data_IF_973469408575
#
_entry.id   IF_973469408575
#
_cell.length_a   1.000
_cell.length_b   1.000
_cell.length_c   1.000
_cell.angle_alpha   90.00
_cell.angle_beta   90.00
_cell.angle_gamma   90.00
#
_symmetry.space_group_name_H-M   'P 1'
#
loop_
_entity.id
_entity.type
_entity.pdbx_description
1 polymer ?
#
# COMPACT_ATOMS: atom_id res chain seq x y z
N UNK A 1 -15.81 -35.46 -3.29
CA UNK A 1 -14.09 -34.64 -3.15
C UNK A 1 -14.91 -33.37 -2.03
N UNK A 2 -13.95 -33.60 -0.42
CA UNK A 2 -13.85 -32.89 0.28
C UNK A 2 -14.10 -31.16 -0.14
N UNK A 3 -15.09 -30.49 0.13
CA UNK A 3 -14.77 -29.29 0.03
C UNK A 3 -13.73 -28.46 0.73
N UNK A 4 -12.86 -28.92 1.81
CA UNK A 4 -11.71 -28.99 2.75
C UNK A 4 -10.42 -29.44 1.98
N UNK A 5 -9.53 -28.67 1.33
CA UNK A 5 -8.74 -29.57 0.63
C UNK A 5 -7.31 -29.11 1.16
N UNK A 6 -6.92 -28.07 1.75
CA UNK A 6 -5.92 -28.12 2.32
C UNK A 6 -5.98 -26.61 3.56
N UNK A 7 -4.72 -26.63 4.24
CA UNK A 7 -4.36 -25.90 5.28
C UNK A 7 -3.77 -24.48 4.19
N UNK A 8 -4.11 -23.60 5.28
CA UNK A 8 -3.35 -22.31 4.33
C UNK A 8 -2.54 -21.72 6.31
N UNK A 9 -1.52 -21.05 5.48
CA UNK A 9 -0.60 -20.20 6.71
C UNK A 9 -0.58 -19.00 6.34
N UNK A 10 -1.05 -17.74 7.58
CA UNK A 10 -0.63 -16.43 7.35
C UNK A 10 0.76 -15.88 7.64
N UNK A 11 1.09 -14.41 7.41
CA UNK A 11 2.19 -13.93 7.50
C UNK A 11 2.92 -14.10 9.17
N UNK A 12 1.04 -14.32 10.06
CA UNK A 12 1.84 -14.46 11.40
C UNK A 12 2.11 -15.66 11.68
N UNK A 13 2.18 -16.76 10.74
CA UNK A 13 2.73 -18.09 10.99
C UNK A 13 3.86 -18.66 10.29
N UNK A 14 4.74 -17.78 10.02
CA UNK A 14 5.85 -17.87 9.23
C UNK A 14 7.37 -17.32 10.04
N UNK A 15 8.72 -17.67 9.44
CA UNK A 15 9.36 -16.97 9.93
C UNK A 15 10.60 -17.18 8.87
N UNK A 16 11.34 -16.13 8.45
CA UNK A 16 12.64 -16.28 7.44
C UNK A 16 13.81 -16.93 8.98
N UNK A 17 14.55 -17.89 8.08
CA UNK A 17 15.20 -18.57 8.56
C UNK A 17 16.96 -17.86 8.46
N UNK A 18 17.79 -18.25 9.43
CA UNK A 18 19.46 -17.43 8.97
C UNK A 18 20.21 -18.42 8.28
N UNK A 19 20.78 -18.22 7.26
CA UNK A 19 21.63 -19.12 6.41
C UNK A 19 22.67 -19.17 7.40
N UNK A 20 22.99 -21.01 7.07
CA UNK A 20 24.18 -21.49 8.06
C UNK A 20 25.88 -20.85 7.71
N UNK A 21 25.95 -20.17 6.77
CA UNK A 21 26.78 -19.34 6.25
C UNK A 21 27.14 -18.40 5.44
N UNK A 22 26.75 -17.02 6.18
CA UNK A 22 26.66 -15.80 5.03
C UNK A 22 27.91 -15.21 4.56
N UNK A 23 27.94 -14.73 3.42
CA UNK A 23 29.17 -14.58 2.82
C UNK A 23 29.16 -12.64 3.11
N UNK A 24 28.35 -12.04 3.27
CA UNK A 24 28.11 -10.74 3.68
C UNK A 24 28.51 -10.46 4.93
N UNK A 25 29.87 -9.56 5.54
CA UNK A 25 30.60 -9.05 6.20
C UNK A 25 29.83 -8.25 6.37
N UNK A 26 28.88 -6.70 6.02
CA UNK A 26 28.11 -6.06 6.58
C UNK A 26 26.82 -5.68 5.63
N UNK A 27 25.98 -5.74 6.57
CA UNK A 27 24.44 -5.36 5.68
C UNK A 27 24.48 -4.26 5.27
N UNK A 28 25.63 -3.29 4.99
CA UNK A 28 25.33 -2.40 3.84
C UNK A 28 25.62 -2.65 2.11
N UNK A 29 26.25 -4.08 1.92
CA UNK A 29 27.45 -4.66 1.06
C UNK A 29 25.25 -5.01 0.35
N UNK A 30 24.41 -5.16 1.21
CA UNK A 30 22.78 -5.69 0.46
C UNK A 30 22.26 -4.77 -0.03
N UNK A 31 21.45 -4.78 -1.33
CA UNK A 31 20.55 -3.86 -2.42
C UNK A 31 19.93 -3.72 -1.91
N UNK A 32 18.94 -3.01 -1.31
CA UNK A 32 17.36 -3.23 -1.03
C UNK A 32 16.53 -2.59 -1.91
N UNK A 33 16.82 -1.92 -3.05
CA UNK A 33 16.26 -1.09 -3.95
C UNK A 33 15.53 -2.39 -5.55
N UNK A 34 15.00 -1.84 -6.27
CA UNK A 34 14.66 -2.99 -7.07
C UNK A 34 13.56 -1.65 -8.40
N UNK A 35 14.09 -1.99 -9.36
CA UNK A 35 13.11 -1.36 -10.84
C UNK A 35 11.84 -1.27 -10.35
N UNK A 36 11.40 -0.08 -10.78
CA UNK A 36 9.40 0.00 -11.01
C UNK A 36 9.75 1.36 -11.83
N UNK A 37 8.72 1.47 -12.32
CA UNK A 37 8.53 2.57 -13.41
C UNK A 37 9.58 3.28 -14.36
N UNK A 38 10.97 2.62 -14.19
CA UNK A 38 12.43 2.98 -14.72
C UNK A 38 13.45 3.86 -13.51
N UNK A 39 12.23 3.49 -12.62
CA UNK A 39 13.31 4.54 -10.83
C UNK A 39 13.51 2.77 -10.15
N UNK A 40 15.04 3.51 -9.71
CA UNK A 40 15.29 2.84 -8.48
C UNK A 40 14.93 3.16 -7.29
N UNK A 41 13.81 2.39 -6.87
CA UNK A 41 13.08 2.39 -5.47
C UNK A 41 12.88 1.27 -4.62
N UNK A 42 12.68 1.36 -3.45
CA UNK A 42 12.03 0.77 -2.66
C UNK A 42 11.30 0.07 -3.09
N UNK A 43 11.48 -1.66 -2.29
CA UNK A 43 10.51 -2.99 -2.85
C UNK A 43 8.86 -2.50 -2.26
N UNK A 44 8.56 -1.03 -1.94
CA UNK A 44 7.41 -0.91 -1.47
C UNK A 44 6.60 0.04 -1.98
N UNK A 45 5.25 -0.43 -2.14
CA UNK A 45 4.29 1.13 -3.00
C UNK A 45 3.52 1.31 -2.17
N UNK A 46 3.26 3.13 -2.39
CA UNK A 46 2.42 3.52 -1.13
C UNK A 46 0.96 3.65 -2.29
N UNK A 47 -0.13 2.60 -1.48
CA UNK A 47 -1.28 2.32 -1.91
C UNK A 47 -2.11 3.29 -2.69
N UNK A 48 -3.43 3.00 -3.33
CA UNK A 48 -4.29 3.92 -4.24
C UNK A 48 -5.52 5.02 -2.93
N UNK A 49 -4.64 5.26 -2.28
CA UNK A 49 -6.46 5.79 -1.42
C UNK A 49 -5.96 7.29 -0.77
N UNK A 50 -7.17 7.35 -0.92
CA UNK A 50 -7.45 9.05 -1.04
C UNK A 50 -7.22 9.42 0.46
N UNK A 51 -6.63 8.78 1.33
CA UNK A 51 -6.31 9.80 2.53
C UNK A 51 -4.76 9.62 2.77
N UNK A 52 -3.97 8.43 1.53
CA UNK A 52 -2.45 8.61 1.87
C UNK A 52 -1.99 9.35 0.18
N UNK A 53 -2.24 9.46 -0.96
CA UNK A 53 -2.02 9.98 -1.81
C UNK A 53 -2.64 10.38 -2.98
N UNK A 54 -2.40 11.84 -3.31
CA UNK A 54 -2.81 12.65 -4.23
C UNK A 54 -2.23 13.38 -5.11
N UNK A 55 -2.98 13.86 -5.76
CA UNK A 55 -1.96 15.15 -6.87
C UNK A 55 -0.67 15.94 -6.42
N UNK A 56 -0.92 16.04 -5.26
CA UNK A 56 0.25 16.66 -4.34
C UNK A 56 1.57 16.43 -3.78
N UNK A 57 0.97 15.41 -3.19
CA UNK A 57 1.69 14.28 -2.33
C UNK A 57 2.63 13.53 -3.31
N UNK A 58 1.97 13.41 -4.26
CA UNK A 58 2.89 12.00 -5.16
C UNK A 58 4.38 12.29 -5.12
N UNK A 59 4.74 13.14 -5.28
CA UNK A 59 6.65 13.66 -5.60
C UNK A 59 7.33 13.07 -4.28
N UNK A 60 6.40 14.07 -2.83
CA UNK A 60 7.19 13.03 -1.95
C UNK A 60 7.68 11.71 -1.37
N UNK A 61 6.60 11.08 -2.24
CA UNK A 61 7.02 9.46 -2.00
C UNK A 61 7.91 9.59 -3.06
N UNK A 62 8.26 9.83 -4.76
CA UNK A 62 8.90 9.62 -5.45
C UNK A 62 10.46 9.82 -4.52
N UNK A 63 10.63 11.28 -4.24
CA UNK A 63 11.74 11.67 -3.58
C UNK A 63 11.89 11.23 -2.77
N UNK A 64 11.15 10.45 -1.95
CA UNK A 64 11.89 9.04 -0.65
C UNK A 64 11.62 7.74 -1.21
N UNK A 65 11.99 7.58 -2.19
CA UNK A 65 11.75 6.19 -3.61
C UNK A 65 10.93 5.49 -2.79
N UNK A 66 10.35 5.83 -3.17
CA UNK A 66 8.40 4.68 -2.95
C UNK A 66 7.98 5.51 -4.30
N UNK A 67 7.82 4.30 -4.91
CA UNK A 67 6.54 4.59 -5.96
C UNK A 67 5.38 4.26 -5.32
N UNK A 68 3.97 5.43 -6.13
CA UNK A 68 2.94 5.21 -5.13
C UNK A 68 1.99 5.40 -6.38
N UNK A 69 0.72 5.09 -6.20
CA UNK A 69 -0.11 4.98 -6.98
C UNK A 69 -1.37 5.82 -6.56
N UNK A 70 -1.57 6.79 -7.76
CA UNK A 70 -2.59 7.86 -7.16
C UNK A 70 -4.23 7.40 -7.78
N UNK A 71 -4.87 7.59 -6.34
CA UNK A 71 -5.96 7.18 -6.90
C UNK A 71 -7.16 7.62 -7.63
N UNK A 72 -8.40 7.37 -8.01
CA UNK A 72 -9.53 7.42 -8.81
C UNK A 72 -10.36 8.20 -8.11
N UNK A 73 -9.92 8.79 -6.71
CA UNK A 73 -10.57 10.07 -6.33
C UNK A 73 -9.88 11.52 -6.46
N UNK A 74 -9.06 11.08 -7.45
CA UNK A 74 -8.11 12.30 -7.92
C UNK A 74 -9.04 12.58 -9.17
N UNK A 75 -9.24 13.33 -9.98
CA UNK A 75 -10.26 13.41 -11.42
C UNK A 75 -9.27 12.99 -12.44
N UNK A 76 -9.83 12.72 -13.24
CA UNK A 76 -9.67 11.70 -14.33
C UNK A 76 -8.51 12.37 -15.40
N UNK A 77 -8.54 13.95 -15.69
CA UNK A 77 -7.29 14.68 -16.31
C UNK A 77 -6.06 15.19 -15.69
N UNK A 78 -6.57 15.38 -14.26
CA UNK A 78 -4.98 14.86 -13.31
C UNK A 78 -4.68 13.69 -13.68
N UNK A 79 -5.54 12.95 -13.46
CA UNK A 79 -4.45 11.32 -13.85
C UNK A 79 -4.22 11.31 -14.76
N UNK A 80 -4.43 11.60 -16.14
CA UNK A 80 -3.80 11.32 -17.04
C UNK A 80 -2.99 12.14 -17.87
N UNK A 81 -2.60 13.24 -16.87
CA UNK A 81 -1.16 14.59 -17.35
C UNK A 81 -0.38 13.92 -16.05
N UNK A 82 -0.38 12.86 -15.04
CA UNK A 82 0.39 12.08 -14.67
C UNK A 82 1.05 10.63 -14.94
N UNK A 83 0.55 10.27 -15.35
CA UNK A 83 0.43 9.02 -15.94
C UNK A 83 1.44 8.41 -16.51
N UNK A 84 2.73 9.27 -17.37
CA UNK A 84 4.07 9.44 -17.54
C UNK A 84 5.14 9.38 -16.22
N UNK A 85 4.67 10.24 -15.10
CA UNK A 85 5.22 9.96 -13.90
C UNK A 85 5.48 8.89 -12.89
N UNK A 86 4.22 8.45 -12.95
CA UNK A 86 3.96 7.60 -11.41
C UNK A 86 2.36 7.01 -11.86
N UNK A 87 2.49 5.71 -11.40
CA UNK A 87 0.64 4.99 -11.55
C UNK A 87 -0.29 5.90 -11.17
N UNK A 88 -0.57 5.32 -12.17
CA UNK A 88 -2.74 6.44 -11.41
C UNK A 88 -3.85 5.47 -12.08
N UNK A 89 -4.32 5.47 -11.14
CA UNK A 89 -5.75 4.42 -11.25
C UNK A 89 -6.97 4.82 -11.79
N UNK A 90 -7.41 3.69 -12.63
CA UNK A 90 -8.71 3.45 -13.19
C UNK A 90 -9.46 2.42 -13.11
N UNK A 91 -10.74 2.67 -12.95
CA UNK A 91 -11.79 1.26 -13.29
C UNK A 91 -11.79 0.39 -14.61
N UNK A 92 -12.12 -0.47 -14.46
CA UNK A 92 -12.01 -1.61 -15.96
C UNK A 92 -12.93 -0.11 -16.85
N UNK A 93 -14.15 0.22 -16.74
CA UNK A 93 -14.62 0.95 -17.69
C UNK A 93 -14.12 2.40 -18.38
N UNK A 94 -13.44 2.95 -17.64
CA UNK A 94 -12.43 4.11 -17.48
C UNK A 94 -11.27 3.72 -18.37
N UNK A 95 -10.55 2.38 -17.97
CA UNK A 95 -9.14 1.95 -18.79
C UNK A 95 -10.06 1.73 -20.46
N UNK A 96 -10.70 0.99 -20.11
CA UNK A 96 -11.65 0.29 -21.62
C UNK A 96 -11.86 2.12 -22.33
N UNK A 97 -12.48 2.88 -21.82
CA UNK A 97 -12.81 3.88 -22.81
C UNK A 97 -11.95 4.99 -22.98
N UNK A 98 -11.04 5.06 -22.09
CA UNK A 98 -9.88 6.35 -22.02
C UNK A 98 -8.83 5.05 -22.77
N UNK A 99 -7.85 4.29 -22.90
CA UNK A 99 -6.77 4.20 -23.75
C UNK A 99 -7.49 3.33 -24.86
N UNK A 100 -8.87 3.54 -25.54
CA UNK A 100 -9.33 3.18 -26.58
C UNK A 100 -9.41 4.63 -27.12
N UNK A 101 -9.63 5.20 -27.28
CA UNK A 101 -9.72 7.13 -27.36
C UNK A 101 -8.72 7.07 -28.63
N UNK A 102 -9.22 8.10 -29.26
CA UNK A 102 -8.40 8.39 -30.73
C UNK A 102 -7.07 9.54 -30.08
N UNK A 103 -7.50 10.57 -28.94
CA UNK A 103 -6.29 10.99 -28.62
C UNK A 103 -5.42 10.43 -27.98
N UNK A 104 -5.32 9.17 -27.35
CA UNK A 104 -4.22 9.03 -26.39
C UNK A 104 -3.60 8.03 -27.76
N UNK A 105 -4.04 6.88 -28.14
CA UNK A 105 -3.51 6.69 -29.13
C UNK A 105 -2.72 7.62 -30.24
N UNK A 106 -3.38 8.65 -30.66
CA UNK A 106 -2.61 9.55 -31.26
C UNK A 106 -1.10 10.17 -30.45
N UNK A 107 -1.76 10.47 -29.48
CA UNK A 107 -0.61 11.27 -28.59
C UNK A 107 0.40 10.20 -28.44
N UNK A 108 0.13 8.74 -28.30
CA UNK A 108 1.37 8.11 -27.97
C UNK A 108 2.44 7.64 -29.39
N UNK A 109 1.50 7.67 -30.48
CA UNK A 109 1.79 7.44 -31.59
C UNK A 109 3.29 8.71 -32.04
N UNK A 110 2.25 9.75 -31.75
CA UNK A 110 3.29 11.25 -31.82
C UNK A 110 4.69 11.44 -31.17
N UNK A 111 4.71 10.07 -29.66
CA UNK A 111 5.76 10.61 -28.98
C UNK A 111 6.23 9.02 -28.73
N UNK A 112 6.72 8.31 -29.79
CA UNK A 112 7.89 7.21 -29.42
C UNK A 112 8.79 7.48 -28.31
N UNK A 113 8.51 6.31 -27.57
CA UNK A 113 9.38 6.57 -26.27
C UNK A 113 9.00 7.13 -25.08
N UNK A 114 7.79 7.80 -25.25
CA UNK A 114 6.51 8.01 -24.05
C UNK A 114 6.53 6.67 -23.13
N UNK A 115 6.56 6.60 -22.06
CA UNK A 115 5.91 5.41 -20.93
C UNK A 115 4.59 6.02 -20.01
N UNK A 116 3.68 5.20 -20.08
CA UNK A 116 2.50 5.39 -19.01
C UNK A 116 2.07 4.32 -18.25
N UNK A 117 1.99 4.90 -17.31
CA UNK A 117 2.16 3.72 -15.96
C UNK A 117 0.12 3.67 -15.38
N UNK A 118 0.00 2.75 -15.52
CA UNK A 118 -1.33 2.68 -14.52
C UNK A 118 -1.99 1.06 -14.18
N UNK A 119 -2.59 1.59 -13.03
CA UNK A 119 -3.41 0.60 -12.37
C UNK A 119 -4.84 0.19 -12.33
N UNK A 120 -5.43 -0.44 -12.70
CA UNK A 120 -6.70 -0.94 -13.01
C UNK A 120 -7.50 -1.81 -11.75
N UNK A 121 -7.97 -0.39 -10.70
CA UNK A 121 -7.84 -0.87 -9.42
C UNK A 121 -9.48 -1.64 -9.11
N UNK A 122 -9.32 -3.09 -9.10
CA UNK A 122 -10.54 -3.68 -9.04
C UNK A 122 -10.26 -4.61 -7.46
N UNK A 123 -11.38 -5.04 -7.28
CA UNK A 123 -11.67 -6.00 -6.06
C UNK A 123 -11.54 -7.12 -6.18
N UNK A 124 -12.05 -7.53 -7.68
CA UNK A 124 -12.65 -8.83 -8.27
C UNK A 124 -11.38 -9.06 -9.46
N UNK A 125 -10.38 -9.01 -9.71
CA UNK A 125 -9.45 -9.18 -10.07
C UNK A 125 -8.90 -10.61 -11.33
N UNK A 126 -10.09 -11.31 -11.22
CA UNK A 126 -10.24 -12.63 -11.86
C UNK A 126 -10.99 -12.72 -13.01
N UNK A 127 -12.24 -11.37 -13.18
CA UNK A 127 -13.02 -10.93 -14.39
C UNK A 127 -12.69 -11.41 -15.78
N UNK A 128 -12.78 -11.94 -16.53
CA UNK A 128 -12.32 -12.16 -18.06
C UNK A 128 -12.65 -11.15 -18.40
N UNK A 129 -13.38 -10.37 -18.41
CA UNK A 129 -13.05 -8.69 -18.84
C UNK A 129 -11.98 -7.89 -18.43
N UNK A 130 -11.01 -7.74 -18.07
CA UNK A 130 -10.33 -7.58 -16.91
C UNK A 130 -9.33 -8.35 -18.44
N UNK A 131 -9.03 -9.43 -18.20
CA UNK A 131 -7.83 -9.92 -18.90
C UNK A 131 -8.29 -9.40 -20.30
N UNK A 132 -9.63 -9.10 -20.97
CA UNK A 132 -9.32 -9.45 -22.17
C UNK A 132 -9.10 -7.36 -22.90
N UNK A 133 -9.70 -6.17 -21.35
CA UNK A 133 -9.10 -5.60 -21.76
C UNK A 133 -7.47 -5.11 -21.54
N UNK A 134 -6.88 -5.73 -20.41
CA UNK A 134 -5.70 -5.74 -20.33
C UNK A 134 -4.95 -6.33 -21.56
N UNK A 135 -4.96 -7.53 -22.51
CA UNK A 135 -4.46 -7.47 -23.50
C UNK A 135 -4.82 -7.04 -24.58
N UNK A 136 -6.21 -6.40 -24.93
CA UNK A 136 -6.09 -5.38 -25.74
C UNK A 136 -5.42 -3.60 -26.03
N UNK A 137 -5.18 -3.50 -24.85
CA UNK A 137 -4.43 -2.53 -24.53
C UNK A 137 -2.55 -2.84 -24.33
N UNK A 138 -2.36 -4.07 -24.05
CA UNK A 138 -1.21 -3.98 -24.35
C UNK A 138 -0.83 -4.25 -25.71
N UNK A 139 -1.83 -4.83 -26.76
CA UNK A 139 -1.79 -5.15 -28.30
C UNK A 139 -1.29 -3.75 -28.95
N UNK A 140 -2.33 -2.59 -28.52
CA UNK A 140 -2.45 -1.56 -29.20
C UNK A 140 -1.06 -1.08 -28.44
N UNK A 141 -0.30 -0.90 -27.45
CA UNK A 141 0.80 0.20 -26.87
C UNK A 141 2.03 -0.58 -26.42
N UNK A 142 1.94 -1.99 -26.62
CA UNK A 142 3.01 -3.10 -26.63
C UNK A 142 3.85 -2.69 -25.30
N UNK A 143 4.68 -2.48 -24.59
CA UNK A 143 5.96 -1.49 -24.07
C UNK A 143 6.33 -0.49 -23.73
N UNK A 144 5.12 0.46 -24.37
CA UNK A 144 5.10 1.78 -23.79
C UNK A 144 4.03 1.79 -22.61
N UNK A 145 3.20 0.96 -22.07
CA UNK A 145 2.02 0.45 -20.58
C UNK A 145 3.07 -0.11 -19.99
N UNK A 146 3.03 0.30 -18.70
CA UNK A 146 3.13 -0.81 -17.70
C UNK A 146 1.44 -0.73 -16.67
N UNK A 147 0.97 -1.96 -16.66
CA UNK A 147 -0.55 -2.50 -16.36
C UNK A 147 0.51 -2.85 -15.05
N UNK A 148 -0.27 -2.01 -14.02
CA UNK A 148 -0.73 -2.70 -12.38
C UNK A 148 -2.47 -3.23 -12.25
N UNK A 149 -2.58 -4.35 -11.93
CA UNK A 149 -4.18 -4.30 -11.44
C UNK A 149 -4.31 -5.74 -10.53
N UNK A 150 -5.57 -6.23 -10.21
CA UNK A 150 -5.72 -7.02 -8.57
C UNK A 150 -6.81 -6.18 -8.23
N UNK A 151 -7.20 -7.41 -7.03
CA UNK A 151 -6.68 -8.04 -6.36
C UNK A 151 -6.69 -9.42 -6.31
N UNK A 152 -6.30 -10.32 -6.10
CA UNK A 152 -6.42 -11.96 -6.80
C UNK A 152 -6.57 -12.71 -5.47
N UNK A 153 -6.90 -13.53 -5.28
CA UNK A 153 -6.59 -14.61 -3.73
C UNK A 153 -6.46 -16.08 -4.68
N UNK A 154 -6.16 -16.71 -5.44
CA UNK A 154 -5.56 -17.36 -6.05
C UNK A 154 -4.70 -17.54 -7.13
N UNK A 155 -3.61 -18.50 -7.04
CA UNK A 155 -2.65 -19.03 -7.88
C UNK A 155 -2.18 -19.24 -9.37
N UNK A 156 -3.60 -19.98 -9.33
CA UNK A 156 -4.24 -20.18 -10.82
C UNK A 156 -4.48 -18.74 -11.79
N UNK A 157 -4.59 -17.51 -11.18
CA UNK A 157 -4.79 -16.40 -11.91
C UNK A 157 -3.45 -16.04 -12.35
N UNK A 158 -1.88 -16.17 -11.57
CA UNK A 158 -0.88 -16.13 -12.42
C UNK A 158 -0.64 -16.38 -14.14
N UNK A 159 -0.87 -17.35 -14.34
CA UNK A 159 -0.95 -17.57 -16.21
C UNK A 159 -1.52 -16.75 -16.55
N UNK A 160 -2.37 -16.48 -15.95
CA UNK A 160 -3.69 -15.29 -17.04
C UNK A 160 -3.48 -14.14 -17.24
N UNK A 161 -2.53 -13.77 -15.75
CA UNK A 161 -1.97 -11.91 -16.01
C UNK A 161 -0.76 -12.62 -16.80
N UNK A 162 -0.04 -13.50 -16.98
CA UNK A 162 1.12 -13.34 -17.86
C UNK A 162 1.01 -13.39 -19.15
N UNK A 163 0.11 -14.28 -19.72
CA UNK A 163 -0.10 -14.37 -20.68
C UNK A 163 -1.20 -12.89 -21.50
N UNK A 164 -1.70 -12.40 -20.92
CA UNK A 164 -2.33 -11.47 -20.80
C UNK A 164 -1.69 -9.96 -21.18
N UNK A 165 0.26 -9.95 -20.52
CA UNK A 165 0.88 -9.26 -20.60
C UNK A 165 0.74 -8.28 -19.41
N UNK A 166 0.01 -8.58 -18.27
CA UNK A 166 -0.05 -7.78 -17.68
C UNK A 166 1.49 -7.74 -16.45
N UNK A 167 1.69 -6.24 -16.06
CA UNK A 167 3.04 -6.48 -15.56
C UNK A 167 2.85 -6.42 -13.93
N UNK A 168 2.10 -6.17 -13.43
CA UNK A 168 2.35 -6.27 -11.86
C UNK A 168 0.55 -7.07 -11.77
N UNK A 169 1.05 -8.19 -11.00
CA UNK A 169 -0.33 -8.70 -10.62
C UNK A 169 -0.52 -7.91 -8.55
N UNK A 170 -0.90 -7.67 -8.26
CA UNK A 170 -1.90 -7.58 -6.93
C UNK A 170 -2.23 -8.92 -6.00
N UNK A 171 -2.11 -9.19 -5.29
CA UNK A 171 -2.52 -9.92 -4.96
C UNK A 171 -2.78 -10.05 -3.07
N UNK A 172 -3.94 -10.74 -2.30
CA UNK A 172 -4.71 -10.58 -1.58
C UNK A 172 -6.06 -9.79 -1.75
N UNK A 173 -6.94 -10.52 -1.14
CA UNK A 173 -8.54 -10.16 -0.88
C UNK A 173 -8.79 -9.91 0.59
N UNK A 174 -9.04 -9.41 1.25
CA UNK A 174 -9.94 -9.10 2.52
C UNK A 174 -8.56 -8.87 3.81
N UNK A 175 -7.69 -8.85 3.09
CA UNK A 175 -6.40 -9.11 4.15
C UNK A 175 -6.57 -7.28 5.11
N UNK A 176 -6.28 -5.91 4.22
CA UNK A 176 -6.23 -4.99 4.17
C UNK A 176 -7.48 -4.45 5.85
N UNK A 177 -6.19 -3.73 6.65
CA UNK A 177 -6.96 -3.37 7.86
C UNK A 177 -8.48 -2.48 7.59
N UNK A 178 -8.98 -2.02 6.19
CA UNK A 178 -10.11 -1.05 5.75
C UNK A 178 -10.85 -2.06 4.89
N UNK A 179 -10.49 -2.86 4.74
CA UNK A 179 -11.51 -3.77 3.97
C UNK A 179 -12.23 -5.11 4.94
N UNK A 180 -13.46 -4.78 4.79
CA UNK A 180 -14.06 -5.72 5.45
C UNK A 180 -14.95 -6.89 4.49
N UNK A 181 -13.99 -7.01 3.37
CA UNK A 181 -14.50 -8.27 2.29
C UNK A 181 -14.55 -9.64 2.66
N UNK A 182 -13.47 -10.08 3.23
CA UNK A 182 -13.06 -11.41 4.54
C UNK A 182 -14.36 -11.39 4.97
N UNK A 183 -14.58 -9.97 5.95
CA UNK A 183 -15.92 -10.27 7.11
C UNK A 183 -16.95 -10.68 6.41
N UNK A 184 -17.19 -10.00 5.69
CA UNK A 184 -18.77 -9.67 5.29
C UNK A 184 -18.98 -11.31 4.22
N UNK A 185 -17.60 -11.19 2.87
CA UNK A 185 -18.41 -12.05 1.72
C UNK A 185 -17.47 -13.63 2.19
N UNK A 186 -16.59 -13.40 3.25
CA UNK A 186 -15.78 -14.27 2.81
C UNK A 186 -15.05 -14.94 2.46
N UNK A 187 -14.98 -14.18 1.35
CA UNK A 187 -13.83 -14.11 0.57
C UNK A 187 -12.09 -13.76 1.08
N UNK A 188 -11.65 -14.91 1.03
CA UNK A 188 -10.10 -14.71 1.83
C UNK A 188 -9.30 -15.71 1.83
N UNK A 189 -7.92 -15.69 1.47
CA UNK A 189 -7.10 -16.76 1.58
C UNK A 189 -5.44 -16.27 2.25
N UNK A 190 -4.77 -17.32 3.28
CA UNK A 190 -4.19 -16.99 3.74
C UNK A 190 -3.07 -16.62 3.08
N UNK A 191 -2.42 -15.32 3.42
CA UNK A 191 -1.42 -14.40 2.83
C UNK A 191 0.25 -15.33 2.36
N UNK A 192 0.77 -15.43 3.72
CA UNK A 192 1.90 -16.48 3.10
C UNK A 192 1.80 -17.93 1.97
N UNK A 193 0.83 -18.97 2.53
CA UNK A 193 0.35 -19.70 1.34
C UNK A 193 -0.13 -18.93 0.31
N UNK A 194 -0.67 -18.38 -0.32
CA UNK A 194 -1.01 -17.66 -1.46
C UNK A 194 -0.01 -16.95 -2.18
N UNK A 195 1.27 -16.35 -1.31
CA UNK A 195 2.43 -15.95 -1.70
C UNK A 195 3.08 -16.99 -2.40
N UNK A 196 3.34 -17.63 -1.67
CA UNK A 196 4.19 -19.28 -1.91
C UNK A 196 3.65 -19.73 -3.02
N UNK A 197 2.06 -20.15 -3.09
CA UNK A 197 1.80 -20.88 -4.18
C UNK A 197 1.47 -19.93 -5.74
N UNK A 198 1.41 -18.65 -5.85
CA UNK A 198 1.65 -18.15 -6.56
C UNK A 198 3.07 -17.35 -7.42
N UNK A 199 4.34 -17.80 -6.34
CA UNK A 199 5.84 -18.04 -6.48
C UNK A 199 5.90 -19.10 -7.37
N UNK A 200 5.43 -19.87 -7.31
CA UNK A 200 5.49 -21.28 -7.51
C UNK A 200 4.56 -21.82 -9.14
N UNK A 201 3.52 -21.19 -9.30
CA UNK A 201 2.93 -20.93 -10.47
C UNK A 201 3.74 -19.82 -11.09
N UNK A 202 4.55 -18.65 -10.85
CA UNK A 202 5.65 -18.15 -11.57
C UNK A 202 6.48 -18.90 -11.99
N UNK A 203 6.72 -19.85 -11.04
CA UNK A 203 8.64 -20.61 -11.57
C UNK A 203 7.74 -21.76 -12.29
N UNK A 204 6.52 -22.22 -12.21
CA UNK A 204 6.33 -23.29 -13.51
C UNK A 204 5.62 -22.20 -14.84
N UNK A 205 5.32 -21.13 -14.72
CA UNK A 205 4.82 -20.43 -15.92
C UNK A 205 6.57 -20.16 -16.86
N UNK A 206 7.53 -19.80 -16.05
CA UNK A 206 8.98 -19.48 -16.72
C UNK A 206 9.61 -21.04 -16.86
N UNK A 207 9.27 -22.19 -16.68
CA UNK A 207 9.74 -23.58 -16.72
C UNK A 207 9.07 -24.09 -18.31
N UNK A 208 7.60 -23.53 -18.55
CA UNK A 208 6.69 -23.93 -19.48
C UNK A 208 6.86 -23.21 -20.81
N UNK A 209 7.79 -21.66 -20.36
CA UNK A 209 7.88 -20.92 -22.03
C UNK A 209 9.28 -20.00 -21.90
N UNK A 210 10.16 -21.56 -20.85
CA UNK A 210 11.82 -21.59 -21.41
C UNK A 210 11.98 -19.83 -21.25
N UNK A 211 11.33 -18.73 -20.62
CA UNK A 211 11.96 -17.27 -20.33
C UNK A 211 11.39 -16.65 -19.06
N UNK A 212 12.05 -15.80 -18.69
CA UNK A 212 11.86 -14.78 -17.31
C UNK A 212 10.09 -14.84 -17.43
N UNK A 213 9.28 -14.84 -16.13
CA UNK A 213 7.98 -14.16 -16.28
C UNK A 213 7.63 -13.03 -16.59
N UNK A 214 6.42 -12.46 -17.30
CA UNK A 214 6.57 -11.22 -17.62
C UNK A 214 5.83 -10.05 -16.27
N UNK A 215 5.21 -11.23 -15.62
CA UNK A 215 4.51 -10.43 -13.95
C UNK A 215 5.12 -10.54 -13.50
N UNK A 216 5.30 -9.05 -12.64
CA UNK A 216 5.90 -8.82 -11.33
C UNK A 216 4.96 -8.95 -10.25
N UNK A 217 5.09 -9.84 -8.84
CA UNK A 217 3.80 -9.70 -7.78
C UNK A 217 3.95 -9.23 -6.61
N UNK A 218 2.90 -8.23 -6.67
CA UNK A 218 3.06 -7.22 -5.16
C UNK A 218 2.16 -7.74 -4.05
N UNK A 219 2.07 -8.13 -2.87
CA UNK A 219 1.48 -8.07 -1.99
C UNK A 219 1.06 -7.02 -1.32
N UNK A 220 -0.47 -7.59 -1.77
CA UNK A 220 -1.17 -5.80 -1.21
C UNK A 220 -2.34 -6.11 -0.20
N UNK A 221 -2.24 -5.48 0.87
CA UNK A 221 -2.92 -5.45 2.16
C UNK A 221 -2.61 -6.24 3.09
N UNK A 222 -2.92 -5.63 4.53
CA UNK A 222 -2.95 -6.23 6.06
C UNK A 222 -1.22 -6.26 5.90
N UNK A 223 -0.68 -5.88 5.81
CA UNK A 223 0.98 -5.26 6.44
C UNK A 223 1.03 -4.38 7.20
N UNK A 224 1.30 -5.18 8.43
CA UNK A 224 1.05 -4.13 9.40
C UNK A 224 2.55 -3.57 10.05
N UNK A 225 3.87 -4.06 10.07
CA UNK A 225 5.05 -3.81 10.29
C UNK A 225 6.30 -4.39 9.14
N UNK A 226 7.56 -4.22 9.46
CA UNK A 226 8.66 -4.24 8.76
C UNK A 226 8.37 -5.70 8.39
N UNK A 227 8.62 -6.67 9.42
CA UNK A 227 8.79 -8.21 9.40
C UNK A 227 7.54 -8.65 7.81
N UNK A 228 6.70 -8.14 8.19
CA UNK A 228 5.55 -8.75 7.11
C UNK A 228 6.30 -8.32 5.75
N UNK A 229 6.57 -7.17 5.28
CA UNK A 229 7.78 -6.92 4.09
C UNK A 229 8.87 -7.29 3.71
N UNK A 230 9.14 -7.62 4.76
CA UNK A 230 10.19 -8.79 4.73
C UNK A 230 9.91 -10.09 4.27
N UNK A 231 8.98 -11.07 4.79
CA UNK A 231 8.17 -12.14 4.60
C UNK A 231 7.54 -12.02 3.53
N UNK A 232 7.05 -11.55 3.00
CA UNK A 232 6.55 -11.15 1.28
C UNK A 232 7.39 -11.65 0.82
N UNK A 233 8.26 -10.37 1.01
CA UNK A 233 9.71 -10.60 -0.47
C UNK A 233 10.04 -11.79 -0.21
N UNK A 234 10.40 -12.23 0.73
CA UNK A 234 11.10 -13.87 0.74
C UNK A 234 10.25 -15.04 0.41
N UNK A 235 9.19 -14.84 0.40
CA UNK A 235 8.14 -15.68 -0.05
C UNK A 235 7.53 -15.42 -1.49
N UNK A 236 7.93 -14.59 -2.30
CA UNK A 236 8.00 -14.82 -3.62
C UNK A 236 7.92 -13.45 -4.74
N UNK A 237 6.92 -12.09 -3.19
CA UNK A 237 6.65 -10.94 -3.59
C UNK A 237 8.08 -9.98 -4.15
N UNK A 238 7.60 -9.42 -5.47
CA UNK A 238 8.98 -8.76 -6.18
C UNK A 238 8.43 -7.40 -5.41
N UNK A 239 7.39 -6.85 -5.29
CA UNK A 239 6.87 -5.90 -4.13
C UNK A 239 5.82 -5.95 -3.21
N UNK A 240 5.58 -4.84 -2.41
CA UNK A 240 5.03 -4.74 -1.25
C UNK A 240 4.06 -3.41 -1.17
N UNK A 241 2.88 -3.89 -1.32
CA UNK A 241 1.75 -2.43 -1.26
C UNK A 241 1.46 -1.98 -0.26
N UNK A 242 1.55 -1.33 0.48
CA UNK A 242 1.11 -0.64 1.44
C UNK A 242 0.21 0.80 2.23
N UNK A 243 -1.20 0.50 2.68
CA UNK A 243 -1.38 2.18 3.17
C UNK A 243 -1.78 2.61 4.44
N UNK A 244 -1.71 1.54 5.17
CA UNK A 244 -1.86 1.87 6.88
C UNK A 244 -0.74 2.53 7.30
N UNK A 245 0.50 2.77 6.51
CA UNK A 245 1.83 2.52 7.22
C UNK A 245 2.85 3.72 6.72
N UNK A 246 1.55 4.07 5.74
CA UNK A 246 1.95 5.64 4.84
C UNK A 246 1.06 6.43 5.53
N UNK A 247 -0.13 6.38 5.98
CA UNK A 247 -1.50 6.92 6.59
C UNK A 247 -1.22 7.31 7.78
N UNK A 248 0.11 6.87 8.42
CA UNK A 248 0.65 7.54 9.64
C UNK A 248 1.75 8.62 9.69
N UNK A 249 2.14 8.84 8.27
CA UNK A 249 3.52 9.73 7.89
C UNK A 249 2.52 11.19 8.01
N UNK A 250 3.28 12.21 8.30
CA UNK A 250 3.08 13.56 8.04
C UNK A 250 2.78 14.00 6.73
N UNK A 251 3.25 12.81 5.74
CA UNK A 251 2.78 13.09 4.29
C UNK A 251 2.16 12.83 3.49
N UNK A 252 1.57 12.05 4.33
CA UNK A 252 -0.12 11.62 3.51
C UNK A 252 -1.49 12.73 3.95
N UNK A 253 -2.13 12.61 2.51
CA UNK A 253 -3.11 13.79 2.32
C UNK A 253 -4.02 13.60 2.96
N UNK A 254 -4.74 12.39 3.67
CA UNK A 254 -5.67 12.56 5.07
C UNK A 254 -6.11 13.74 5.59
N UNK A 255 -7.37 14.08 6.26
CA UNK A 255 -7.58 15.31 7.28
C UNK A 255 -7.28 14.83 8.07
N UNK A 256 -6.41 15.79 8.90
CA UNK A 256 -5.66 15.90 10.40
C UNK A 256 -7.34 16.20 11.68
N UNK A 257 -7.11 15.54 12.49
CA UNK A 257 -8.10 15.57 13.64
C UNK A 257 -6.91 15.51 14.78
N UNK A 258 -7.15 16.64 15.96
CA UNK A 258 -6.61 15.85 16.82
C UNK A 258 -7.71 16.00 17.96
N UNK A 259 -7.26 14.72 18.67
CA UNK A 259 -8.20 13.86 19.75
C UNK A 259 -7.28 13.83 21.02
N UNK A 260 -7.63 13.88 22.01
CA UNK A 260 -7.02 13.39 23.57
C UNK A 260 -7.28 11.90 23.24
N UNK A 261 -5.40 10.94 23.38
CA UNK A 261 -5.33 9.76 23.55
C UNK A 261 -6.22 9.17 24.54
N UNK A 262 -7.13 9.63 25.67
CA UNK A 262 -7.65 9.21 26.72
C UNK A 262 -9.28 8.88 26.32
N UNK A 263 -9.82 9.73 25.48
CA UNK A 263 -11.22 10.11 24.65
C UNK A 263 -11.13 9.23 23.21
N UNK A 264 -9.90 8.67 22.83
CA UNK A 264 -10.08 8.37 21.06
C UNK A 264 -11.18 6.71 21.07
N UNK A 265 -11.33 6.24 22.52
CA UNK A 265 -12.39 5.65 21.98
C UNK A 265 -13.83 5.90 22.09
N UNK A 266 -14.14 7.33 23.04
CA UNK A 266 -15.35 7.73 22.75
C UNK A 266 -15.99 8.96 21.56
N UNK A 267 -14.59 9.46 20.99
CA UNK A 267 -14.28 9.51 19.78
C UNK A 267 -15.00 8.85 18.72
N UNK A 268 -14.39 7.36 18.36
CA UNK A 268 -14.57 6.44 17.50
C UNK A 268 -16.54 6.43 17.49
N UNK A 269 -17.25 6.32 18.73
CA UNK A 269 -18.30 6.09 19.29
C UNK A 269 -19.04 7.12 19.26
N UNK A 270 -18.58 8.35 18.37
CA UNK A 270 -19.59 9.71 18.34
C UNK A 270 -19.70 10.64 20.09
N UNK A 271 -19.18 10.26 20.61
CA UNK A 271 -19.72 10.96 21.88
C UNK A 271 -18.56 12.21 22.28
N UNK A 272 -17.70 12.15 21.86
CA UNK A 272 -17.03 13.38 21.70
C UNK A 272 -16.41 13.45 20.26
N UNK A 273 -15.77 15.29 20.24
CA UNK A 273 -15.68 15.71 18.65
C UNK A 273 -14.13 15.94 19.30
N UNK A 274 -12.92 15.55 17.98
CA UNK A 274 -12.02 15.79 17.80
C UNK A 274 -11.94 17.46 17.44
N UNK A 275 -10.58 18.07 17.28
CA UNK A 275 -10.56 19.68 16.93
C UNK A 275 -9.75 19.74 15.49
N UNK A 276 -10.46 20.48 14.39
CA UNK A 276 -9.50 20.49 13.50
C UNK A 276 -8.07 21.00 13.64
N UNK A 277 -7.35 20.34 12.48
CA UNK A 277 -6.05 21.03 12.41
C UNK A 277 -5.56 23.08 12.95
N UNK A 278 -6.66 23.54 11.72
CA UNK A 278 -6.71 24.79 11.93
C UNK A 278 -7.30 25.36 13.38
N UNK A 279 -8.01 24.85 14.12
CA UNK A 279 -8.68 25.05 15.10
C UNK A 279 -8.09 24.94 16.54
N UNK A 280 -7.09 23.70 16.36
CA UNK A 280 -6.40 23.47 17.72
C UNK A 280 -5.36 24.41 17.37
N UNK A 281 -4.59 24.84 16.24
CA UNK A 281 -3.56 25.37 16.48
C UNK A 281 -3.76 27.10 16.91
N UNK A 282 -5.35 27.25 16.49
CA UNK A 282 -5.96 29.05 16.75
C UNK A 282 -5.73 28.64 18.34
N UNK A 283 -6.33 27.83 19.06
CA UNK A 283 -6.78 27.91 20.23
C UNK A 283 -4.90 28.00 20.98
N UNK A 284 -4.30 27.26 20.95
CA UNK A 284 -2.90 27.00 20.70
C UNK A 284 -2.05 28.36 21.23
N UNK A 285 -2.38 29.02 20.11
CA UNK A 285 -2.16 30.78 19.76
C UNK A 285 -2.85 31.31 20.85
N UNK A 286 -3.91 31.54 20.87
CA UNK A 286 -4.74 32.58 21.90
C UNK A 286 -4.22 32.23 22.95
N UNK A 287 -4.83 30.81 23.89
CA UNK A 287 -3.74 30.50 24.87
C UNK A 287 -2.69 30.86 25.13
N UNK A 288 -1.63 30.76 24.59
CA UNK A 288 -0.09 31.37 24.92
C UNK A 288 -0.02 32.91 24.64
N UNK A 289 -0.97 33.54 24.11
CA UNK A 289 -0.66 35.35 24.15
C UNK A 289 -1.76 35.15 25.58
N UNK A 290 -2.58 34.62 25.71
CA UNK A 290 -3.58 35.27 27.25
C UNK A 290 -2.80 34.62 28.32
N UNK A 291 -1.62 33.95 27.94
CA UNK A 291 -0.50 33.40 29.63
C UNK A 291 0.52 34.08 29.47
N UNK A 292 0.84 35.17 28.36
CA UNK A 292 1.75 36.68 28.08
C UNK A 292 1.27 37.54 28.98
N UNK A 293 -0.02 37.57 28.59
CA UNK A 293 -0.29 39.12 28.78
C UNK A 293 -1.17 38.90 30.46
N UNK A 294 -1.09 37.41 30.92
CA UNK A 294 -1.19 37.22 32.45
C UNK A 294 -1.19 38.23 33.48
N UNK A 295 -1.84 38.53 34.56
CA UNK A 295 -1.02 39.35 35.37
C UNK A 295 -1.69 39.50 36.79
N UNK A 296 -2.28 37.88 36.68
CA UNK A 296 -2.26 37.32 38.38
C UNK A 296 -1.71 35.77 38.51
N UNK A 297 -1.77 35.51 39.27
CA UNK A 297 -1.35 33.84 39.72
C UNK A 297 -2.30 32.72 39.25
N UNK A 298 -3.28 33.64 39.56
CA UNK A 298 -4.35 32.27 39.15
C UNK A 298 -4.70 32.28 37.91
N UNK A 299 -4.76 33.35 37.07
CA UNK A 299 -5.05 34.01 35.84
C UNK A 299 -4.12 32.89 34.73
N UNK A 300 -2.73 33.02 35.28
CA UNK A 300 -1.61 32.14 34.78
C UNK A 300 -1.85 30.63 34.76
N UNK A 301 -2.01 30.61 36.10
CA UNK A 301 -2.39 28.84 36.35
C UNK A 301 -3.40 28.55 35.39
N UNK A 302 -4.07 28.89 35.53
CA UNK A 302 -5.48 28.67 35.21
C UNK A 302 -5.21 28.33 33.51
N UNK A 303 -4.52 29.47 32.57
CA UNK A 303 -4.22 29.14 31.02
C UNK A 303 -3.25 28.00 30.65
N UNK A 304 -2.60 28.02 31.94
CA UNK A 304 -1.45 27.26 31.83
C UNK A 304 -2.05 25.69 32.18
N UNK A 305 -3.11 25.53 32.39
CA UNK A 305 -3.82 24.55 32.52
C UNK A 305 -4.46 23.74 31.31
N UNK A 306 -5.46 25.16 30.55
CA UNK A 306 -6.20 24.93 29.94
C UNK A 306 -4.81 24.72 28.27
N UNK A 307 -4.21 25.55 28.79
CA UNK A 307 -3.23 25.10 27.39
C UNK A 307 -2.38 23.56 27.35
N UNK A 308 -1.99 23.09 28.39
CA UNK A 308 -1.45 21.67 28.84
C UNK A 308 -2.90 20.56 28.07
N UNK A 309 -4.16 20.98 28.59
CA UNK A 309 -4.97 20.01 28.04
C UNK A 309 -4.59 20.09 26.22
N UNK A 310 -4.49 20.95 25.84
CA UNK A 310 -4.22 21.16 24.51
C UNK A 310 -3.26 20.40 23.89
N UNK A 311 -2.31 20.93 24.92
CA UNK A 311 -0.69 20.36 24.48
C UNK A 311 -0.94 18.51 24.65
N UNK A 312 -1.88 17.73 25.48
CA UNK A 312 -2.35 16.35 25.55
C UNK A 312 -3.19 15.88 24.44
N UNK A 313 -3.78 16.51 23.46
CA UNK A 313 -4.26 16.21 22.10
C UNK A 313 -3.06 15.98 21.34
N UNK A 314 -3.40 14.67 20.50
CA UNK A 314 -2.57 14.15 19.61
C UNK A 314 -3.20 14.29 18.56
N UNK A 315 -2.19 14.08 16.97
CA UNK A 315 -2.83 14.12 15.64
C UNK A 315 -3.27 13.02 15.14
N UNK A 316 -4.17 12.59 14.31
CA UNK A 316 -5.04 11.55 14.01
C UNK A 316 -5.24 12.22 12.49
N UNK A 317 -5.05 11.14 11.89
CA UNK A 317 -5.56 10.98 10.01
C UNK A 317 -6.65 10.37 9.83
N UNK A 318 -7.59 10.93 9.23
CA UNK A 318 -8.41 10.24 9.00
C UNK A 318 -8.01 9.28 7.66
N UNK A 319 -8.52 8.05 7.87
CA UNK A 319 -8.00 6.62 6.92
C UNK A 319 -9.39 5.66 6.74
N UNK A 320 -9.63 5.35 5.67
CA UNK A 320 -10.29 4.69 4.75
C UNK A 320 -10.80 4.15 3.79
N UNK A 321 -10.89 3.22 3.85
CA UNK A 321 -10.66 1.77 2.76
C UNK A 321 -11.40 2.46 1.55
N UNK A 322 -11.27 2.35 0.30
CA UNK A 322 -11.99 2.59 -1.50
C UNK A 322 -12.66 2.65 -1.71
N UNK A 323 -13.68 1.43 -0.92
CA UNK A 323 -15.07 0.61 -1.01
C UNK A 323 -15.35 1.27 -0.23
N UNK A 324 -15.48 2.02 1.01
CA UNK A 324 -16.56 2.65 1.80
C UNK A 324 -17.47 3.50 1.57
N UNK A 325 -18.64 3.99 1.53
CA UNK A 325 -19.24 4.99 1.68
C UNK A 325 -18.67 6.04 1.00
N UNK A 326 -17.96 6.67 1.70
CA UNK A 326 -17.30 7.82 2.25
C UNK A 326 -15.82 7.96 0.51
N UNK A 327 -15.34 6.86 0.48
CA UNK A 327 -15.15 7.17 -0.63
C UNK A 327 -15.61 7.04 -2.45
N UNK A 328 -16.76 6.36 -2.18
CA UNK A 328 -17.68 5.83 -3.12
C UNK A 328 -18.56 7.16 -3.79
N UNK A 329 -18.78 8.17 -2.75
CA UNK A 329 -18.68 9.65 -2.71
C UNK A 329 -17.84 10.47 -3.52
N UNK A 330 -16.52 10.28 -3.19
CA UNK A 330 -15.34 11.11 -3.36
C UNK A 330 -15.12 10.85 -4.97
N UNK A 331 -15.73 9.14 -5.40
CA UNK A 331 -15.93 9.54 -6.75
C UNK A 331 -16.53 9.46 -7.52
N UNK A 332 -17.92 10.08 -7.09
CA UNK A 332 -18.61 10.27 -7.86
C UNK A 332 -19.91 9.28 -7.48
N UNK A 333 -20.12 8.37 -6.89
CA UNK A 333 -21.02 7.19 -6.70
C UNK A 333 -21.75 7.99 -6.12
N UNK A 334 -23.27 7.51 -5.99
CA UNK A 334 -24.08 7.88 -4.66
C UNK A 334 -24.38 7.69 -3.59
N UNK A 335 -23.17 6.82 -2.87
CA UNK A 335 -22.55 5.63 -2.30
C UNK A 335 -24.31 4.88 -1.77
N UNK A 336 -24.67 4.26 -2.02
CA UNK A 336 -25.76 3.10 -2.32
C UNK A 336 -25.46 1.76 -2.74
N UNK A 337 -24.20 1.56 -2.62
CA UNK A 337 -23.40 0.19 -3.06
C UNK A 337 -22.95 -0.14 -1.45
N UNK A 338 -23.25 -1.57 -0.86
CA UNK A 338 -22.70 -2.17 0.20
C UNK A 338 -21.09 -2.02 0.26
N UNK A 339 -21.16 -1.56 1.63
CA UNK A 339 -19.67 -1.02 2.13
C UNK A 339 -18.92 -1.66 2.26
N UNK A 340 -18.06 -2.43 1.85
CA UNK A 340 -16.71 -3.53 1.98
C UNK A 340 -15.51 -2.94 2.79
N UNK A 341 -15.47 -1.77 3.09
CA UNK A 341 -14.75 -0.68 3.91
C UNK A 341 -15.30 0.10 5.27
N UNK A 342 -14.37 0.18 5.96
CA UNK A 342 -14.25 0.84 7.02
C UNK A 342 -13.43 2.39 7.07
N UNK A 343 -14.07 3.41 7.87
CA UNK A 343 -13.20 4.43 7.98
C UNK A 343 -13.05 4.37 9.36
N UNK A 344 -11.63 4.72 9.78
CA UNK A 344 -11.23 4.78 11.08
C UNK A 344 -10.12 5.61 11.53
N UNK A 345 -10.15 6.73 11.95
CA UNK A 345 -8.03 7.21 12.22
C UNK A 345 -7.15 6.39 12.55
N UNK A 346 -6.33 7.33 12.31
CA UNK A 346 -4.83 6.84 12.58
C UNK A 346 -3.94 7.51 13.31
N UNK A 347 -3.03 7.10 14.27
CA UNK A 347 -2.48 8.32 14.85
C UNK A 347 -1.01 8.68 13.76
N UNK A 348 -0.41 10.29 13.42
CA UNK A 348 0.29 11.30 12.81
C UNK A 348 1.12 10.37 13.73
N UNK A 349 2.40 9.68 12.77
CA UNK A 349 3.64 8.97 14.34
C UNK A 349 4.69 9.43 13.75
N UNK A 350 5.25 9.52 12.02
CA UNK A 350 6.74 9.64 11.58
C UNK A 350 6.30 10.36 10.33
N UNK A 351 7.65 11.40 10.46
CA UNK A 351 7.96 11.56 9.17
C UNK A 351 8.38 10.36 8.19
N UNK A 352 8.18 10.33 6.89
CA UNK A 352 8.33 9.20 5.57
C UNK A 352 9.82 9.23 5.84
N UNK A 353 10.90 9.80 5.60
CA UNK A 353 11.82 9.51 5.59
C UNK A 353 12.92 8.81 6.90
N UNK A 354 12.21 9.01 8.19
CA UNK A 354 12.60 8.23 9.13
C UNK A 354 12.26 6.70 8.77
N UNK A 355 10.91 6.47 8.71
CA UNK A 355 10.10 5.08 8.28
C UNK A 355 11.22 4.96 6.99
N UNK A 356 11.44 5.23 6.31
CA UNK A 356 12.57 4.80 5.03
C UNK A 356 13.83 3.78 5.30
N UNK A 357 14.25 5.37 6.32
CA UNK A 357 15.73 4.47 6.94
C UNK A 357 15.52 3.59 8.02
N UNK A 358 14.70 3.33 8.39
CA UNK A 358 14.29 2.13 9.78
C UNK A 358 13.86 0.64 8.77
N UNK A 359 13.29 1.17 7.84
CA UNK A 359 12.66 -0.02 6.76
C UNK A 359 13.88 -0.52 6.24
N UNK A 360 14.83 0.09 5.70
CA UNK A 360 16.10 -0.03 4.87
C UNK A 360 16.42 -0.80 5.46
N UNK A 361 17.60 -0.17 7.17
CA UNK A 361 17.88 -0.88 7.94
C UNK A 361 17.42 -2.59 8.47
N UNK A 362 16.34 -2.43 8.78
CA UNK A 362 15.97 -3.80 8.69
C UNK A 362 16.20 -4.78 7.71
N UNK A 363 15.71 -4.23 6.63
CA UNK A 363 15.74 -5.12 5.52
C UNK A 363 17.00 -5.79 4.79
N UNK A 364 18.00 -4.96 5.15
CA UNK A 364 19.45 -5.08 4.90
C UNK A 364 19.93 -5.64 5.89
N UNK A 365 18.99 -5.69 7.12
CA UNK A 365 19.87 -6.65 7.75
C UNK A 365 18.84 -8.32 7.86
N UNK A 366 18.12 -8.29 7.32
CA UNK A 366 17.82 -9.67 6.83
C UNK A 366 18.01 -10.32 6.22
N UNK A 367 18.26 -9.39 4.87
CA UNK A 367 19.02 -9.74 3.56
C UNK A 367 20.48 -10.55 4.20
N UNK A 368 21.51 -9.71 4.89
CA UNK A 368 22.06 -10.15 5.77
C UNK A 368 22.20 -11.76 6.37
N UNK A 369 21.57 -11.40 7.20
CA UNK A 369 21.17 -12.90 7.80
C UNK A 369 20.89 -14.10 6.55
N UNK A 370 20.17 -14.04 5.74
CA UNK A 370 19.97 -14.85 4.62
C UNK A 370 20.93 -14.55 3.69
N UNK A 371 21.93 -14.08 3.43
CA UNK A 371 23.23 -14.43 2.91
C UNK A 371 22.98 -13.53 1.52
N UNK A 372 22.12 -12.89 1.15
CA UNK A 372 21.53 -12.67 0.40
C UNK A 372 22.05 -10.96 -0.49
N UNK A 373 23.04 -11.02 -1.25
CA UNK A 373 23.23 -8.89 -1.92
C UNK A 373 22.26 -8.23 -2.43
N UNK A 374 21.10 -9.06 -3.11
CA UNK A 374 19.70 -8.25 -3.34
C UNK A 374 18.58 -8.85 -3.53
N UNK A 375 17.49 -8.28 -3.87
CA UNK A 375 16.10 -8.11 -3.63
C UNK A 375 15.85 -9.91 -4.61
N UNK A 376 16.35 -10.03 -5.47
CA UNK A 376 16.00 -11.40 -6.72
C UNK A 376 16.99 -12.49 -5.80
N UNK A 377 18.10 -12.48 -5.61
CA UNK A 377 19.11 -13.19 -3.80
C UNK A 377 17.71 -13.86 -3.11
N UNK A 378 17.63 -12.48 -2.54
CA UNK A 378 16.58 -12.55 -1.37
C UNK A 378 15.14 -13.78 -1.32
N UNK A 379 14.38 -13.17 -2.57
CA UNK A 379 13.27 -14.02 -3.13
C UNK A 379 13.69 -15.36 -3.38
N UNK A 380 14.65 -15.61 -3.82
CA UNK A 380 14.61 -17.24 -4.49
C UNK A 380 15.31 -18.18 -3.54
N UNK A 381 16.39 -17.24 -2.60
CA UNK A 381 17.06 -18.42 -1.46
C UNK A 381 17.16 -18.11 -0.23
N UNK A 382 15.92 -17.77 0.34
CA UNK A 382 15.75 -17.47 1.59
C UNK A 382 14.98 -18.82 2.25
N UNK A 383 15.15 -19.21 2.84
CA UNK A 383 14.56 -20.34 3.73
C UNK A 383 13.20 -19.30 4.67
N UNK A 384 12.08 -19.99 4.69
CA UNK A 384 10.58 -19.58 4.89
C UNK A 384 10.18 -20.79 5.71
N UNK A 385 10.35 -20.93 7.48
CA UNK A 385 9.65 -22.11 7.89
C UNK A 385 8.00 -21.81 8.53
N UNK A 386 7.22 -22.86 8.72
CA UNK A 386 6.14 -22.09 9.21
C UNK A 386 6.12 -22.49 10.70
N UNK A 387 6.16 -21.63 11.65
CA UNK A 387 6.29 -21.60 13.16
C UNK A 387 5.30 -21.84 14.30
N UNK A 388 5.02 -22.60 14.23
CA UNK A 388 3.49 -23.39 15.11
C UNK A 388 3.91 -22.72 16.68
N UNK A 389 4.61 -22.00 17.26
CA UNK A 389 5.09 -21.60 18.59
C UNK A 389 4.64 -19.84 18.71
N UNK A 390 2.95 -20.69 18.44
CA UNK A 390 2.03 -19.19 18.47
C UNK A 390 2.48 -18.02 20.02
N UNK A 391 4.45 -18.32 20.38
CA UNK A 391 4.28 -17.39 21.42
C UNK A 391 4.89 -15.95 20.48
N UNK A 392 3.97 -15.68 20.27
CA UNK A 392 4.07 -13.97 20.23
C UNK A 392 5.22 -13.15 21.12
N UNK A 393 6.20 -13.71 21.90
CA UNK A 393 6.53 -13.21 22.89
C UNK A 393 8.10 -12.20 22.50
N UNK A 394 7.84 -12.51 20.93
CA UNK A 394 9.06 -11.73 20.46
C UNK A 394 8.24 -10.14 19.82
N UNK A 395 7.02 -10.30 19.64
CA UNK A 395 6.17 -9.43 18.89
C UNK A 395 5.97 -8.39 20.28
N UNK A 396 6.49 -7.70 20.88
CA UNK A 396 6.50 -6.16 22.08
C UNK A 396 5.93 -5.21 21.24
#
# INVERSE_FOLDING_TARGET
>A
MSKLTKIGYDLDDVSIVQTPISPIRHRNECNPYRTIAGREMYPVIVSPMATVTDEHNYKTWLDNKFMCVVPRSVDIQTRLNLMNEVFVSFSLDEADSVFFSKTIIEDMANNPGKKIYICIDLAHGTMSALYDVCRNIKNVFGPSIEIMTGNVATSEAYSFYADAGIDYMRCFIGSGSRCTTASNGSTFYPRASLLDEINDARIKWENDHDKPAPTKIIADGGIKNFDDIQKCLALGADFVMCGNMFAKSEEACGQIVYINPEEFDDYLKGKVKGASEEYYHSQIKDLTNKLKESNTPERTKMFQNLLDEWYRMQPYREYFGMSCRKAQRLMGGLGNKTSEGISRPVPVEYPIAKWADNMKSYLISTMSYAGCYDLDEFKNNTEVIINFSGDKAYRK
#
